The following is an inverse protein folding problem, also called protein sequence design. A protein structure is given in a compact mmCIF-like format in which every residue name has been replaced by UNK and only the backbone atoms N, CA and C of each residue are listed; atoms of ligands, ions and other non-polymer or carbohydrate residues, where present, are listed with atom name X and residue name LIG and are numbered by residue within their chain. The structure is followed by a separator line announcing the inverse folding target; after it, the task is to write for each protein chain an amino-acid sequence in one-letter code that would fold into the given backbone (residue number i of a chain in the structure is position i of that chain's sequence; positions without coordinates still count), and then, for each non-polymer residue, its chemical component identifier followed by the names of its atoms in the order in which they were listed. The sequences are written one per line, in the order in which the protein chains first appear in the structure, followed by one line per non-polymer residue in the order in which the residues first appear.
data_IF_516953194568
#
_entry.id   IF_516953194568
#
_cell.length_a   1.000
_cell.length_b   1.000
_cell.length_c   1.000
_cell.angle_alpha   90.00
_cell.angle_beta   90.00
_cell.angle_gamma   90.00
#
_symmetry.space_group_name_H-M   'P 1'
#
loop_
_entity.id
_entity.type
_entity.pdbx_description
1 polymer ?
#
# COMPACT_ATOMS: atom_id res chain seq x y z
N UNK A 1 34.32 52.74 -2.59
CA UNK A 1 34.82 51.83 -1.86
C UNK A 1 33.90 51.17 -1.35
N UNK A 2 33.55 49.62 -2.52
CA UNK A 2 32.28 48.92 -2.11
C UNK A 2 32.73 47.37 -1.19
N UNK A 3 32.34 47.39 0.20
CA UNK A 3 32.56 46.32 1.21
C UNK A 3 32.04 45.01 0.45
N UNK A 4 33.32 43.87 0.22
CA UNK A 4 32.92 43.02 -0.34
C UNK A 4 32.32 41.77 0.55
N UNK A 5 31.89 41.90 1.63
CA UNK A 5 32.21 41.18 2.41
C UNK A 5 30.30 41.09 2.98
N UNK A 6 29.41 42.40 2.38
CA UNK A 6 28.07 42.30 2.96
C UNK A 6 27.35 41.38 1.52
N UNK A 7 27.21 41.29 0.24
CA UNK A 7 26.45 40.40 -0.70
C UNK A 7 26.76 39.11 -0.06
N UNK A 8 27.88 38.43 0.35
CA UNK A 8 28.23 37.09 0.54
C UNK A 8 27.42 36.50 1.82
N UNK A 9 27.37 37.31 2.68
CA UNK A 9 26.70 37.62 4.14
C UNK A 9 25.14 37.26 3.83
N UNK A 10 25.15 38.25 2.66
CA UNK A 10 23.12 38.42 2.63
C UNK A 10 22.80 36.84 1.33
N UNK A 11 23.94 36.60 0.96
CA UNK A 11 22.96 35.39 -0.07
C UNK A 11 23.06 34.13 0.81
N UNK A 12 24.15 33.74 1.99
CA UNK A 12 24.41 32.80 2.73
C UNK A 12 22.82 32.55 3.39
N UNK A 13 22.64 33.99 3.97
CA UNK A 13 21.24 34.16 5.03
C UNK A 13 20.20 33.27 4.07
N UNK A 14 20.21 34.01 3.02
CA UNK A 14 19.24 33.68 2.38
C UNK A 14 19.27 32.15 1.89
N UNK A 15 20.37 31.97 1.29
CA UNK A 15 20.07 29.90 1.20
C UNK A 15 19.71 29.34 2.33
N UNK A 16 20.48 29.74 4.18
CA UNK A 16 20.04 29.21 5.31
C UNK A 16 18.35 29.14 5.62
N UNK A 17 18.14 30.66 5.31
CA UNK A 17 16.40 30.67 5.39
C UNK A 17 15.31 29.61 4.24
N UNK A 18 16.12 29.51 3.17
CA UNK A 18 15.22 29.01 1.99
C UNK A 18 15.45 27.37 2.77
N UNK A 19 16.52 26.71 3.17
CA UNK A 19 16.67 25.42 3.43
C UNK A 19 16.04 24.89 4.84
N UNK A 20 15.68 26.32 5.98
CA UNK A 20 15.33 26.28 6.95
C UNK A 20 13.53 26.05 6.87
N UNK A 21 13.12 26.84 5.87
CA UNK A 21 11.91 26.75 5.23
C UNK A 21 11.22 25.44 4.56
N UNK A 22 12.78 25.09 3.69
CA UNK A 22 11.91 23.51 3.05
C UNK A 22 12.09 22.25 4.64
N UNK A 23 12.87 22.38 5.45
CA UNK A 23 13.04 21.62 6.24
C UNK A 23 11.59 21.29 6.81
N UNK A 24 11.36 22.95 7.34
CA UNK A 24 9.97 22.98 8.10
C UNK A 24 8.65 22.23 7.02
N UNK A 25 8.80 22.61 5.92
CA UNK A 25 8.36 22.40 4.93
C UNK A 25 7.53 20.97 4.92
N UNK A 26 8.67 20.12 5.40
CA UNK A 26 8.76 18.89 4.78
C UNK A 26 8.39 18.16 5.80
N UNK A 27 8.73 18.87 7.31
CA UNK A 27 8.49 18.03 8.49
C UNK A 27 7.11 17.99 8.59
N UNK A 28 6.59 19.66 8.32
CA UNK A 28 5.12 20.17 8.31
C UNK A 28 4.00 19.00 7.15
N UNK A 29 4.71 18.55 6.10
CA UNK A 29 4.39 17.64 5.03
C UNK A 29 3.79 16.74 5.72
N UNK A 30 5.20 16.05 5.63
CA UNK A 30 4.98 14.69 7.02
C UNK A 30 4.43 14.35 7.72
N UNK A 31 4.18 15.69 8.76
CA UNK A 31 3.54 15.70 10.15
C UNK A 31 2.35 15.59 9.19
N UNK A 32 1.74 16.11 8.63
CA UNK A 32 0.34 16.24 8.41
C UNK A 32 -0.38 15.11 7.81
N UNK A 33 0.96 14.59 6.69
CA UNK A 33 0.52 13.51 6.33
C UNK A 33 0.72 12.12 7.23
N UNK A 34 1.21 11.76 8.04
CA UNK A 34 1.66 11.06 8.97
C UNK A 34 0.13 11.38 10.18
N UNK A 35 -0.33 12.43 10.57
CA UNK A 35 -0.96 12.47 11.31
C UNK A 35 -2.84 12.24 10.65
N UNK A 36 -3.00 12.78 9.42
CA UNK A 36 -4.21 12.68 8.75
C UNK A 36 -4.10 10.78 8.05
N UNK A 37 -3.44 10.48 7.61
CA UNK A 37 -2.90 8.66 7.79
C UNK A 37 -3.69 7.88 9.14
N UNK A 38 -2.73 8.37 9.74
CA UNK A 38 -3.35 7.73 11.56
C UNK A 38 -4.17 7.74 11.68
N UNK A 39 -4.80 9.61 11.75
CA UNK A 39 -6.50 9.58 12.37
C UNK A 39 -7.50 8.79 11.18
N UNK A 40 -7.01 9.13 9.96
CA UNK A 40 -7.61 8.31 9.04
C UNK A 40 -7.78 6.28 9.30
N UNK A 41 -6.87 6.15 9.38
CA UNK A 41 -6.59 4.45 9.70
C UNK A 41 -7.26 4.13 10.72
N UNK A 42 -7.11 5.16 11.74
CA UNK A 42 -7.57 5.02 13.03
C UNK A 42 -9.26 4.83 13.74
N UNK A 43 -9.52 5.86 12.66
CA UNK A 43 -11.31 6.33 12.20
C UNK A 43 -11.79 5.07 11.65
N UNK A 44 -11.13 4.77 10.48
CA UNK A 44 -10.92 3.56 9.26
C UNK A 44 -11.56 2.42 10.06
N UNK A 45 -10.47 1.85 10.74
CA UNK A 45 -10.42 0.88 11.60
C UNK A 45 -11.62 0.68 12.46
N UNK A 46 -12.22 2.06 13.30
CA UNK A 46 -12.81 2.38 14.32
C UNK A 46 -14.04 2.54 14.07
N UNK A 47 -14.66 2.94 12.48
CA UNK A 47 -15.49 3.05 11.62
C UNK A 47 -15.69 1.72 10.83
N UNK A 48 -14.90 0.68 10.52
CA UNK A 48 -15.18 -0.50 9.55
C UNK A 48 -15.87 -1.63 11.15
N UNK A 49 -15.47 -1.58 12.23
CA UNK A 49 -15.95 -1.73 13.47
C UNK A 49 -17.30 -1.74 14.30
N UNK A 50 -17.92 0.07 13.54
CA UNK A 50 -18.88 0.58 13.79
C UNK A 50 -19.77 0.95 12.80
N UNK A 51 -19.45 -0.02 11.65
CA UNK A 51 -20.37 0.23 10.68
C UNK A 51 -21.78 -0.46 11.19
N UNK A 52 -22.57 0.31 11.72
CA UNK A 52 -24.04 0.02 11.41
C UNK A 52 -24.34 -1.26 12.59
N UNK A 53 -25.25 -0.80 13.80
CA UNK A 53 -26.22 -2.39 13.93
C UNK A 53 -26.90 -2.56 12.89
N UNK A 54 -26.76 -3.73 12.00
CA UNK A 54 -27.48 -3.61 10.96
C UNK A 54 -28.91 -4.42 11.21
N UNK A 55 -30.10 -2.92 10.35
CA UNK A 55 -31.39 -3.03 10.87
C UNK A 55 -31.34 -4.16 10.07
N UNK A 56 -32.29 -4.95 10.44
CA UNK A 56 -32.29 -6.27 9.73
C UNK A 56 -33.23 -6.21 8.98
N UNK A 57 -33.03 -5.85 7.38
CA UNK A 57 -33.48 -5.81 5.95
C UNK A 57 -34.21 -7.03 5.95
N UNK A 58 -33.74 -8.09 6.65
CA UNK A 58 -34.43 -9.47 6.63
C UNK A 58 -36.02 -9.36 7.24
N UNK A 59 -36.43 -8.19 7.86
CA UNK A 59 -38.02 -8.13 8.10
C UNK A 59 -39.20 -8.26 7.26
N UNK A 60 -38.43 -7.95 5.87
CA UNK A 60 -39.72 -7.62 4.84
C UNK A 60 -39.88 -9.02 4.36
N UNK A 61 -39.17 -9.79 4.41
CA UNK A 61 -38.75 -11.49 3.84
C UNK A 61 -39.70 -12.03 4.87
N UNK A 62 -39.81 -11.76 5.96
CA UNK A 62 -40.50 -12.15 7.12
C UNK A 62 -41.68 -12.18 7.55
N UNK A 63 -41.82 -10.68 7.04
CA UNK A 63 -43.46 -10.18 6.93
C UNK A 63 -44.80 -10.58 5.91
N UNK A 64 -43.78 -11.17 5.04
CA UNK A 64 -44.21 -11.71 3.82
C UNK A 64 -44.94 -13.50 4.41
N UNK A 65 -43.77 -13.66 4.84
CA UNK A 65 -44.54 -15.14 5.55
C UNK A 65 -45.78 -15.42 6.68
N UNK A 66 -45.33 -14.38 7.42
CA UNK A 66 -46.13 -14.00 8.77
C UNK A 66 -47.63 -13.02 8.87
N UNK A 67 -47.61 -12.72 7.53
CA UNK A 67 -49.03 -12.16 6.99
C UNK A 67 -49.96 -13.83 6.54
N UNK A 68 -49.69 -14.35 6.06
CA UNK A 68 -50.23 -15.30 5.81
C UNK A 68 -50.35 -16.80 6.59
N UNK A 69 -49.87 -16.31 7.81
CA UNK A 69 -49.65 -17.18 8.98
C UNK A 69 -50.91 -16.75 10.02
N UNK A 70 -50.75 -15.22 9.97
CA UNK A 70 -52.10 -14.48 10.91
C UNK A 70 -52.79 -14.70 10.87
N UNK A 71 -53.71 -14.98 9.37
CA UNK A 71 -54.62 -15.10 8.78
C UNK A 71 -55.17 -16.78 9.72
N UNK A 72 -54.13 -17.82 9.77
CA UNK A 72 -54.62 -18.81 10.47
C UNK A 72 -54.30 -18.88 12.08
N UNK A 73 -53.54 -17.97 12.72
CA UNK A 73 -53.28 -17.68 13.81
C UNK A 73 -54.93 -17.29 14.99
N UNK A 74 -55.50 -16.93 13.85
CA UNK A 74 -56.74 -15.99 14.54
C UNK A 74 -58.05 -16.86 13.89
N UNK A 75 -58.25 -18.25 14.26
CA UNK A 75 -59.00 -18.74 14.19
C UNK A 75 -59.84 -19.49 15.26
N UNK A 76 -61.20 -18.26 15.57
CA UNK A 76 -61.64 -18.15 16.89
C UNK A 76 -62.57 -19.40 16.70
N UNK A 77 -61.77 -20.04 17.73
CA UNK A 77 -62.35 -21.47 18.03
C UNK A 77 -64.07 -21.55 18.30
N UNK A 78 -64.76 -20.12 18.95
CA UNK A 78 -65.77 -20.10 18.98
C UNK A 78 -66.65 -19.94 18.01
N UNK A 79 -66.52 -19.63 16.73
CA UNK A 79 -67.52 -19.60 15.49
C UNK A 79 -67.03 -20.97 14.85
N UNK A 80 -67.98 -21.84 14.87
CA UNK A 80 -68.22 -23.02 14.29
C UNK A 80 -68.63 -24.29 15.09
N UNK A 81 -69.51 -25.31 15.74
CA UNK A 81 -70.56 -26.53 15.06
C UNK A 81 -71.89 -26.42 16.48
N UNK A 82 -72.33 -25.91 15.62
CA UNK A 82 -73.67 -26.94 16.73
C UNK A 82 -73.71 -28.00 16.09
N UNK A 83 -73.04 -28.98 16.79
CA UNK A 83 -73.73 -30.69 16.37
C UNK A 83 -72.47 -31.42 16.28
N UNK A 84 -72.72 -32.49 17.54
CA UNK A 84 -72.13 -33.63 17.66
C UNK A 84 -70.22 -34.39 17.18
N UNK A 85 -69.89 -33.75 18.18
CA UNK A 85 -68.37 -34.84 18.28
C UNK A 85 -67.20 -34.20 19.00
N UNK A 86 -67.54 -33.91 20.60
CA UNK A 86 -65.93 -33.66 20.98
C UNK A 86 -65.01 -34.07 20.44
N UNK A 87 -65.21 -35.11 20.39
CA UNK A 87 -63.70 -36.26 19.73
C UNK A 87 -63.38 -35.45 18.54
N UNK A 88 -64.47 -35.55 17.41
CA UNK A 88 -63.85 -34.51 16.09
C UNK A 88 -63.41 -33.02 16.52
N UNK A 89 -64.26 -32.08 17.34
CA UNK A 89 -63.35 -30.91 17.37
C UNK A 89 -61.99 -31.10 18.05
N UNK A 90 -61.75 -31.59 19.34
CA UNK A 90 -60.41 -32.30 19.90
C UNK A 90 -59.56 -32.52 19.08
N UNK A 91 -60.01 -33.27 18.37
CA UNK A 91 -58.84 -33.99 16.81
C UNK A 91 -58.72 -32.86 16.35
N UNK A 92 -59.01 -31.81 15.77
CA UNK A 92 -58.90 -31.14 14.99
C UNK A 92 -58.28 -29.46 15.82
N UNK A 93 -58.37 -29.31 16.91
CA UNK A 93 -57.62 -28.30 17.76
C UNK A 93 -56.34 -28.96 18.07
N UNK A 94 -56.00 -30.23 18.23
CA UNK A 94 -55.11 -30.79 18.00
C UNK A 94 -54.24 -31.14 17.13
N UNK A 95 -54.76 -30.88 15.84
CA UNK A 95 -53.77 -31.10 14.52
C UNK A 95 -53.54 -28.94 14.12
N UNK A 96 -54.54 -28.54 14.40
CA UNK A 96 -53.73 -27.25 14.57
C UNK A 96 -52.50 -26.46 15.62
N UNK A 97 -52.58 -27.51 16.56
CA UNK A 97 -51.46 -26.94 16.75
C UNK A 97 -50.03 -27.42 16.56
N UNK A 98 -50.45 -28.83 16.17
CA UNK A 98 -49.02 -29.89 15.75
C UNK A 98 -48.79 -28.77 14.45
N UNK A 99 -49.93 -27.88 13.34
CA UNK A 99 -49.49 -27.12 11.92
C UNK A 99 -48.58 -26.27 12.74
N UNK A 100 -49.23 -25.03 13.79
CA UNK A 100 -48.53 -24.42 14.49
C UNK A 100 -47.17 -24.47 15.14
N UNK A 101 -46.70 -25.66 15.41
CA UNK A 101 -45.45 -26.00 15.71
C UNK A 101 -44.96 -26.11 14.59
N UNK A 102 -45.54 -26.75 13.89
CA UNK A 102 -44.54 -26.84 12.32
C UNK A 102 -44.04 -25.69 11.54
N UNK A 103 -45.00 -24.48 11.80
CA UNK A 103 -45.00 -23.48 11.57
C UNK A 103 -43.63 -22.55 11.88
N UNK A 104 -43.78 -22.76 13.40
CA UNK A 104 -42.68 -22.36 14.18
C UNK A 104 -41.62 -22.48 14.04
N UNK A 105 -41.06 -24.03 13.70
CA UNK A 105 -39.75 -24.68 13.65
C UNK A 105 -39.22 -23.85 11.39
N UNK A 106 -40.28 -23.74 10.77
CA UNK A 106 -40.09 -23.47 9.43
C UNK A 106 -39.27 -22.13 9.40
N UNK A 107 -40.34 -20.65 10.57
CA UNK A 107 -40.13 -20.15 10.48
C UNK A 107 -38.13 -19.64 11.21
N UNK A 108 -38.24 -20.39 12.19
CA UNK A 108 -37.18 -20.68 12.79
C UNK A 108 -35.81 -20.98 11.82
N UNK A 109 -36.12 -22.02 11.41
CA UNK A 109 -35.16 -22.16 9.71
C UNK A 109 -34.80 -21.10 8.86
N UNK A 110 -36.00 -20.56 8.42
CA UNK A 110 -35.75 -19.02 7.43
C UNK A 110 -34.99 -18.52 8.17
N UNK A 111 -35.09 -17.63 9.22
CA UNK A 111 -34.39 -16.92 9.99
C UNK A 111 -32.94 -17.28 9.93
N UNK A 112 -32.70 -18.63 10.40
CA UNK A 112 -31.19 -18.91 10.60
C UNK A 112 -30.64 -18.71 9.36
N UNK A 113 -31.21 -19.35 8.31
CA UNK A 113 -30.54 -18.95 6.63
C UNK A 113 -30.67 -17.73 6.23
N UNK A 114 -31.27 -16.87 6.98
CA UNK A 114 -31.38 -15.49 6.30
C UNK A 114 -30.08 -14.75 7.05
N UNK A 115 -29.74 -15.07 8.51
CA UNK A 115 -28.73 -14.70 9.16
C UNK A 115 -27.57 -15.04 8.78
N UNK A 116 -27.43 -16.55 8.03
CA UNK A 116 -26.24 -17.06 7.89
C UNK A 116 -25.89 -16.61 6.42
N UNK A 117 -26.88 -16.40 5.73
CA UNK A 117 -26.76 -14.98 4.21
C UNK A 117 -26.25 -14.11 4.74
N UNK A 118 -26.67 -13.20 5.61
CA UNK A 118 -26.48 -11.83 5.93
C UNK A 118 -25.00 -11.99 6.36
N UNK A 119 -24.18 -12.68 7.13
CA UNK A 119 -23.05 -12.68 7.58
C UNK A 119 -21.91 -13.23 6.75
N UNK A 120 -22.67 -14.00 5.54
CA UNK A 120 -21.32 -14.51 4.53
C UNK A 120 -21.21 -13.19 3.75
N UNK A 121 -22.56 -12.53 3.24
CA UNK A 121 -22.38 -10.97 2.50
C UNK A 121 -21.49 -10.26 3.11
N UNK A 122 -21.92 -9.97 4.64
CA UNK A 122 -20.45 -9.00 5.22
C UNK A 122 -19.49 -9.49 5.53
N UNK A 123 -19.36 -11.06 5.47
CA UNK A 123 -17.60 -11.44 5.24
C UNK A 123 -17.30 -10.88 3.78
N UNK A 124 -18.01 -10.97 2.94
CA UNK A 124 -17.35 -11.28 1.43
C UNK A 124 -17.12 -9.19 1.23
N UNK A 125 -18.03 -8.83 1.58
CA UNK A 125 -17.85 -6.90 1.40
C UNK A 125 -16.69 -6.57 2.18
N UNK A 126 -16.08 -7.19 3.66
CA UNK A 126 -15.42 -6.79 4.58
C UNK A 126 -13.63 -7.62 3.26
N UNK A 127 -13.81 -8.51 3.25
CA UNK A 127 -12.49 -9.16 2.38
C UNK A 127 -12.46 -8.35 1.15
N UNK A 128 -13.37 -8.17 0.15
CA UNK A 128 -13.10 -7.15 -0.76
C UNK A 128 -12.62 -5.65 -0.94
N UNK A 129 -13.30 -5.19 0.38
CA UNK A 129 -12.72 -3.72 1.01
C UNK A 129 -10.84 -3.91 2.16
N UNK A 130 -10.70 -4.96 2.48
CA UNK A 130 -9.36 -4.81 3.15
C UNK A 130 -8.35 -5.49 2.05
N UNK A 131 -8.42 -6.29 0.92
CA UNK A 131 -7.68 -6.21 0.05
C UNK A 131 -7.44 -4.84 -0.91
N UNK A 132 -8.71 -4.36 -0.88
CA UNK A 132 -8.63 -3.33 -1.97
C UNK A 132 -7.31 -2.26 -1.30
N UNK A 133 -8.14 -1.89 0.04
CA UNK A 133 -7.36 -1.19 0.80
C UNK A 133 -5.82 -1.47 0.52
N UNK A 134 -5.57 -2.65 1.35
CA UNK A 134 -3.75 -3.14 1.02
C UNK A 134 -3.58 -3.16 -0.33
N UNK A 135 -3.51 -3.49 -1.23
CA UNK A 135 -3.33 -3.67 -2.63
C UNK A 135 -3.19 -1.95 -3.22
N UNK A 136 -4.08 -0.71 -2.23
CA UNK A 136 -3.42 0.42 -2.56
C UNK A 136 -2.70 0.88 -1.84
N UNK A 137 -2.25 0.56 -0.66
CA UNK A 137 -1.21 0.56 0.81
C UNK A 137 0.29 -0.03 -0.47
N UNK A 138 -0.01 -0.93 -0.60
CA UNK A 138 1.37 -1.78 -1.77
C UNK A 138 1.65 -0.96 -3.03
N UNK A 139 0.86 -0.54 -3.91
CA UNK A 139 1.19 0.26 -4.45
C UNK A 139 1.36 1.53 -4.65
N UNK A 140 1.38 2.30 -3.48
CA UNK A 140 1.61 3.28 -3.02
C UNK A 140 3.68 3.30 -2.62
N UNK A 141 3.60 2.49 -1.75
CA UNK A 141 4.88 2.02 -1.54
C UNK A 141 5.90 1.66 -2.77
N UNK A 142 4.87 0.66 -3.81
CA UNK A 142 6.13 0.80 -4.89
C UNK A 142 6.24 1.67 -5.75
N UNK A 143 5.20 2.86 -5.77
CA UNK A 143 5.58 4.38 -6.85
C UNK A 143 6.66 5.45 -6.03
N UNK A 144 6.40 5.12 -4.87
CA UNK A 144 7.62 6.13 -3.86
C UNK A 144 8.98 5.23 -3.64
N UNK A 145 9.37 4.26 -3.62
CA UNK A 145 10.37 3.20 -3.99
C UNK A 145 10.87 3.28 -5.42
N UNK A 146 10.30 2.73 -6.32
CA UNK A 146 10.94 3.59 -7.44
C UNK A 146 11.15 4.62 -7.77
N UNK A 147 10.26 5.75 -6.97
CA UNK A 147 10.74 7.06 -7.61
C UNK A 147 12.03 7.69 -6.53
N UNK A 148 12.29 7.21 -5.67
CA UNK A 148 13.59 7.29 -4.51
C UNK A 148 14.72 6.89 -5.65
N UNK A 149 14.50 5.28 -5.96
CA UNK A 149 15.59 4.60 -6.38
C UNK A 149 15.93 5.44 -7.76
N UNK A 150 15.16 5.48 -8.76
CA UNK A 150 15.57 6.46 -9.58
C UNK A 150 15.86 7.91 -9.44
N UNK A 151 15.56 8.87 -8.17
CA UNK A 151 16.30 9.84 -8.06
C UNK A 151 17.88 9.77 -7.53
N UNK A 152 17.74 8.53 -6.63
CA UNK A 152 18.80 8.37 -6.64
C UNK A 152 20.49 7.74 -7.07
N UNK A 153 19.76 6.96 -8.48
CA UNK A 153 20.36 6.73 -9.55
C UNK A 153 20.74 8.08 -10.22
N UNK A 154 19.45 8.71 -10.98
CA UNK A 154 20.43 10.10 -11.52
C UNK A 154 21.71 10.85 -10.41
N UNK A 155 21.01 10.87 -9.09
CA UNK A 155 22.33 11.36 -8.01
C UNK A 155 23.47 10.75 -8.25
N UNK A 156 23.83 9.35 -8.15
CA UNK A 156 24.82 8.64 -8.05
C UNK A 156 25.65 9.06 -9.72
N UNK A 157 24.77 9.23 -11.04
CA UNK A 157 25.09 9.31 -12.74
C UNK A 157 26.04 10.88 -12.48
N UNK A 158 25.41 11.83 -11.86
CA UNK A 158 25.69 13.23 -11.76
C UNK A 158 27.05 13.08 -10.69
N UNK A 159 27.20 12.21 -9.76
CA UNK A 159 28.21 12.23 -9.21
C UNK A 159 29.70 11.57 -9.69
N UNK A 160 29.39 10.63 -10.63
CA UNK A 160 29.70 9.69 -11.33
C UNK A 160 30.40 10.72 -12.54
N UNK A 161 29.49 11.69 -13.00
CA UNK A 161 30.78 12.21 -14.17
C UNK A 161 30.90 13.70 -13.49
N UNK A 162 31.08 13.88 -12.36
CA UNK A 162 31.94 14.90 -11.39
C UNK A 162 33.14 14.61 -11.41
N UNK A 163 32.93 12.96 -10.76
CA UNK A 163 33.96 12.54 -10.51
C UNK A 163 35.46 12.52 -11.83
N UNK A 164 34.54 12.25 -13.22
CA UNK A 164 35.91 12.08 -13.79
C UNK A 164 35.76 13.19 -14.31
N UNK A 165 35.21 14.23 -14.14
CA UNK A 165 35.69 15.92 -14.82
C UNK A 165 36.47 16.16 -13.90
N UNK A 166 36.87 15.93 -12.87
CA UNK A 166 37.46 16.82 -11.64
C UNK A 166 38.59 16.03 -11.76
N UNK A 167 38.67 14.22 -12.17
CA UNK A 167 39.98 13.74 -12.70
C UNK A 167 40.13 14.25 -14.02
N UNK A 168 39.80 14.23 -14.77
CA UNK A 168 39.62 15.08 -15.95
C UNK A 168 41.13 16.10 -15.67
N UNK A 169 40.84 17.02 -15.21
CA UNK A 169 41.11 18.15 -14.52
C UNK A 169 42.15 18.30 -14.05
N UNK A 170 42.30 16.98 -13.35
CA UNK A 170 43.01 16.98 -12.30
C UNK A 170 44.76 16.37 -13.20
N UNK A 171 44.72 15.51 -14.13
CA UNK A 171 45.42 14.99 -15.09
C UNK A 171 45.80 15.95 -16.05
N UNK A 172 44.95 16.63 -16.76
CA UNK A 172 45.49 18.06 -17.34
C UNK A 172 46.23 18.94 -16.66
N UNK A 173 46.29 19.80 -15.35
CA UNK A 173 47.35 20.35 -14.85
C UNK A 173 48.70 19.87 -13.99
N UNK A 174 48.53 18.34 -14.25
CA UNK A 174 49.44 17.36 -13.73
C UNK A 174 50.75 17.36 -15.24
N UNK A 175 49.99 17.39 -16.42
CA UNK A 175 50.67 17.31 -17.61
C UNK A 175 50.76 18.98 -17.84
N UNK A 176 50.33 19.98 -17.23
CA UNK A 176 50.55 21.03 -18.03
C UNK A 176 51.38 22.15 -18.56
N UNK A 177 52.49 21.85 -16.95
CA UNK A 177 53.66 22.18 -17.15
C UNK A 177 54.77 21.62 -18.20
N UNK A 178 54.91 20.46 -18.50
CA UNK A 178 55.59 19.33 -19.69
C UNK A 178 55.26 20.07 -20.68
N UNK A 179 53.33 19.75 -20.94
CA UNK A 179 53.44 20.49 -22.55
C UNK A 179 53.27 21.41 -22.69
N UNK A 180 53.71 22.58 -21.62
CA UNK A 180 54.10 24.36 -21.57
C UNK A 180 55.47 23.97 -22.26
N UNK A 181 56.06 23.68 -21.50
CA UNK A 181 57.98 23.27 -22.27
C UNK A 181 58.00 22.82 -23.56
N UNK A 182 57.31 21.38 -23.99
CA UNK A 182 57.37 20.87 -25.14
C UNK A 182 56.96 21.88 -25.62
N UNK A 183 55.62 22.63 -26.02
CA UNK A 183 55.01 23.92 -26.80
C UNK A 183 56.35 25.01 -26.83
N UNK A 184 56.74 25.17 -26.00
CA UNK A 184 57.77 26.24 -26.12
C UNK A 184 58.88 25.83 -26.60
N UNK A 185 59.79 24.48 -26.26
CA UNK A 185 60.76 24.30 -27.12
C UNK A 185 60.54 23.81 -28.34
N UNK A 186 59.17 22.91 -28.86
CA UNK A 186 58.83 22.93 -30.66
C UNK A 186 58.71 24.36 -30.80
N UNK A 187 58.25 25.48 -30.91
CA UNK A 187 58.35 26.98 -30.84
C UNK A 187 59.51 27.48 -31.40
N UNK A 188 60.57 27.44 -30.25
CA UNK A 188 61.84 27.71 -30.77
C UNK A 188 62.55 26.86 -31.66
N UNK A 189 62.53 25.08 -31.86
CA UNK A 189 62.85 25.04 -33.02
C UNK A 189 62.24 25.19 -34.40
N UNK A 190 60.45 25.74 -34.85
CA UNK A 190 60.02 26.58 -35.59
C UNK A 190 60.76 27.57 -36.25
N UNK A 191 61.31 28.71 -34.75
CA UNK A 191 61.63 29.75 -35.14
C UNK A 191 63.54 30.07 -35.59
N UNK A 192 63.54 28.83 -35.55
CA UNK A 192 64.89 28.39 -36.66
C UNK A 192 65.06 27.94 -37.85
N UNK A 193 63.89 28.70 -38.48
CA UNK A 193 63.99 28.16 -40.34
C UNK A 193 65.21 27.54 -40.49
N UNK A 194 65.21 26.60 -41.46
CA UNK A 194 65.86 26.31 -42.95
C UNK A 194 66.71 25.65 -43.18
N UNK A 195 67.30 25.13 -41.71
CA UNK A 195 68.86 23.80 -41.28
C UNK A 195 67.50 22.41 -41.60
N UNK A 196 68.00 21.36 -42.26
CA UNK A 196 67.44 20.04 -42.01
C UNK A 196 67.81 19.34 -40.68
N UNK A 197 69.17 19.90 -40.15
CA UNK A 197 69.73 19.31 -38.71
C UNK A 197 68.68 19.56 -37.65
N UNK A 198 67.70 20.93 -37.75
CA UNK A 198 66.57 21.04 -37.04
C UNK A 198 64.78 19.92 -37.33
N UNK A 199 64.85 19.31 -38.06
CA UNK A 199 63.55 18.64 -38.48
C UNK A 199 63.75 17.13 -37.35
N UNK A 200 64.44 16.60 -37.09
CA UNK A 200 64.67 15.36 -36.18
C UNK A 200 64.45 15.91 -34.72
N UNK A 201 65.36 17.19 -34.13
CA UNK A 201 64.46 17.83 -32.53
C UNK A 201 63.17 17.64 -32.62
N UNK A 202 62.48 18.49 -33.70
CA UNK A 202 61.19 19.00 -33.87
C UNK A 202 60.01 17.60 -33.89
N UNK A 203 60.24 16.52 -34.68
CA UNK A 203 60.18 15.28 -35.20
C UNK A 203 59.88 14.41 -33.55
N UNK A 204 61.10 14.79 -32.71
CA UNK A 204 61.19 14.05 -31.31
C UNK A 204 60.34 14.64 -30.22
N UNK A 205 60.12 16.04 -30.41
CA UNK A 205 59.42 17.08 -29.28
C UNK A 205 57.94 16.99 -29.82
N UNK A 206 57.64 16.86 -31.36
CA UNK A 206 56.20 16.62 -31.25
C UNK A 206 55.69 15.03 -31.11
N UNK A 207 56.15 14.19 -31.26
CA UNK A 207 56.38 12.77 -30.83
C UNK A 207 56.01 12.86 -28.98
N UNK A 208 56.84 13.59 -28.65
CA UNK A 208 56.57 13.37 -26.77
C UNK A 208 55.46 13.89 -26.70
N UNK A 209 54.76 15.64 -27.03
CA UNK A 209 53.88 15.93 -26.88
C UNK A 209 52.86 15.18 -27.53
N UNK A 210 52.88 14.24 -28.87
CA UNK A 210 51.78 13.18 -28.45
C UNK A 210 51.60 12.08 -27.72
N UNK A 211 52.47 11.42 -27.62
CA UNK A 211 52.77 10.51 -26.50
C UNK A 211 51.83 11.26 -25.14
N UNK A 212 52.07 12.21 -24.35
CA UNK A 212 51.64 12.62 -23.34
C UNK A 212 49.77 12.86 -23.68
N UNK A 213 49.45 13.27 -24.91
CA UNK A 213 47.52 13.29 -25.64
C UNK A 213 47.36 12.14 -25.25
N UNK A 214 48.05 11.50 -26.04
CA UNK A 214 47.53 9.61 -25.92
C UNK A 214 47.66 9.27 -24.27
N UNK A 215 48.56 9.49 -23.46
CA UNK A 215 48.42 8.66 -22.01
C UNK A 215 47.62 9.51 -21.51
N UNK A 216 47.36 10.75 -21.53
CA UNK A 216 45.95 11.18 -20.76
C UNK A 216 44.63 10.55 -21.26
N UNK A 217 44.44 10.38 -22.75
CA UNK A 217 43.45 9.84 -23.39
C UNK A 217 43.38 8.50 -22.64
N UNK A 218 44.04 7.55 -22.42
CA UNK A 218 43.77 6.15 -22.21
C UNK A 218 43.96 6.61 -20.61
N UNK A 219 44.16 7.16 -19.72
CA UNK A 219 44.18 7.02 -18.32
C UNK A 219 42.54 7.45 -18.06
N UNK A 220 42.25 8.50 -18.64
CA UNK A 220 41.05 9.02 -18.57
C UNK A 220 39.48 8.04 -18.95
N UNK A 221 40.58 7.35 -20.27
CA UNK A 221 39.34 5.99 -20.38
C UNK A 221 39.48 5.35 -19.46
N UNK A 222 40.21 5.03 -19.02
CA UNK A 222 40.38 3.74 -18.18
C UNK A 222 39.62 4.43 -16.81
N UNK A 223 39.91 5.47 -16.38
CA UNK A 223 38.67 6.40 -15.38
C UNK A 223 37.44 5.81 -15.53
N UNK A 224 37.50 6.28 -16.55
CA UNK A 224 36.06 6.27 -17.40
C UNK A 224 35.24 5.03 -16.67
N UNK A 225 35.60 3.84 -17.46
CA UNK A 225 35.26 2.18 -17.51
C UNK A 225 35.64 1.88 -15.84
N UNK A 226 36.38 2.35 -15.40
CA UNK A 226 35.73 1.68 -13.85
C UNK A 226 35.05 2.39 -13.41
N UNK A 227 34.80 3.68 -13.27
CA UNK A 227 33.25 4.61 -12.61
C UNK A 227 32.04 3.93 -13.73
N UNK A 228 32.02 3.89 -14.48
CA UNK A 228 31.19 3.00 -15.12
C UNK A 228 30.55 1.58 -14.71
N UNK A 229 31.82 1.14 -14.42
CA UNK A 229 31.33 -0.54 -13.69
C UNK A 229 30.99 -0.23 -12.50
N UNK A 230 31.64 0.74 -11.53
CA UNK A 230 31.17 1.08 -10.22
C UNK A 230 29.65 1.66 -9.86
N UNK A 231 29.25 2.43 -11.10
CA UNK A 231 27.88 2.70 -11.45
C UNK A 231 26.92 1.78 -11.57
N UNK A 232 27.49 0.81 -12.25
CA UNK A 232 26.33 -0.43 -13.08
C UNK A 232 26.41 -1.56 -11.80
N UNK A 233 27.72 -1.64 -11.08
CA UNK A 233 27.52 -2.44 -9.85
C UNK A 233 26.53 -2.00 -8.47
N UNK A 234 26.48 -0.61 -8.40
CA UNK A 234 25.98 -0.07 -7.62
C UNK A 234 24.02 0.03 -7.88
N UNK A 235 23.93 0.72 -9.21
CA UNK A 235 22.74 0.26 -9.69
C UNK A 235 21.59 -1.36 -9.43
N UNK A 236 22.83 -2.48 -9.70
CA UNK A 236 22.16 -3.65 -9.85
C UNK A 236 21.74 -4.25 -8.41
N UNK A 237 23.00 -3.47 -7.62
CA UNK A 237 22.56 -3.94 -5.99
C UNK A 237 21.68 -3.10 -5.36
N UNK A 238 21.12 -1.70 -5.59
CA UNK A 238 20.04 -0.97 -5.18
C UNK A 238 19.29 -1.60 -5.89
N UNK A 239 18.96 -1.89 -7.29
CA UNK A 239 17.72 -2.42 -7.36
C UNK A 239 17.05 -3.78 -7.01
N UNK A 240 18.47 -4.73 -6.82
CA UNK A 240 17.90 -5.72 -5.87
C UNK A 240 17.63 -5.23 -4.29
N UNK A 241 17.98 -4.56 -3.75
CA UNK A 241 17.64 -4.41 -2.27
C UNK A 241 16.27 -3.77 -2.12
N UNK A 242 15.76 -2.99 -3.44
CA UNK A 242 14.30 -2.45 -3.61
C UNK A 242 13.48 -3.46 -4.00
N UNK A 243 13.79 -4.39 -4.70
CA UNK A 243 13.07 -5.45 -4.71
C UNK A 243 12.50 -6.27 -3.60
N UNK A 244 13.71 -6.50 -2.59
CA UNK A 244 13.36 -7.26 -1.37
C UNK A 244 12.69 -6.78 -0.65
N UNK A 245 12.83 -5.44 -0.61
CA UNK A 245 11.82 -4.65 0.01
C UNK A 245 10.49 -4.68 0.01
N UNK A 246 9.95 -4.72 -1.01
CA UNK A 246 8.85 -4.86 -1.99
C UNK A 246 8.37 -6.31 -1.24
N UNK A 247 9.35 -6.94 -2.00
CA UNK A 247 9.03 -8.87 -1.24
C UNK A 247 8.21 -8.83 -0.09
N UNK A 248 8.95 -8.39 0.72
CA UNK A 248 9.07 -8.47 2.14
C UNK A 248 7.82 -7.67 2.91
N UNK A 249 7.54 -6.42 1.84
CA UNK A 249 6.30 -5.48 1.99
C UNK A 249 5.30 -6.64 1.75
N UNK A 250 4.91 -7.15 0.47
CA UNK A 250 4.10 -7.96 0.19
C UNK A 250 3.56 -8.94 1.19
N UNK A 251 4.50 -9.68 1.82
CA UNK A 251 4.26 -10.93 2.44
C UNK A 251 3.99 -10.36 4.48
N UNK A 252 4.32 -9.52 4.35
CA UNK A 252 3.97 -8.77 5.75
C UNK A 252 2.32 -8.19 5.24
N UNK A 253 1.49 -7.62 4.57
CA UNK A 253 0.45 -7.32 3.93
C UNK A 253 -0.06 -8.82 3.57
N UNK A 254 0.16 -9.83 2.90
CA UNK A 254 -0.50 -10.87 3.35
C UNK A 254 -0.88 -11.79 4.23
N UNK A 255 0.37 -11.42 5.24
CA UNK A 255 -0.07 -12.07 6.53
C UNK A 255 -1.12 -11.13 7.46
N UNK A 256 -0.90 -9.71 7.15
CA UNK A 256 -1.75 -8.97 7.85
C UNK A 256 -3.60 -9.08 7.30
N UNK A 257 -3.57 -9.03 5.95
CA UNK A 257 -4.83 -9.63 5.55
C UNK A 257 -5.30 -11.10 6.15
N UNK A 258 -4.55 -12.13 6.27
CA UNK A 258 -4.86 -13.01 6.58
C UNK A 258 -5.17 -13.38 8.45
N UNK A 259 -4.83 -12.61 8.80
CA UNK A 259 -5.16 -12.38 10.20
C UNK A 259 -6.34 -11.19 10.35
N UNK A 260 -6.19 -10.49 9.76
CA UNK A 260 -7.71 -9.26 9.78
C UNK A 260 -9.02 -10.78 9.42
N UNK A 261 -8.83 -11.13 8.43
CA UNK A 261 -9.75 -12.06 7.74
C UNK A 261 -10.09 -12.72 9.09
N UNK A 262 -9.38 -13.76 10.06
CA UNK A 262 -9.54 -14.60 10.61
C UNK A 262 -10.40 -13.68 11.64
N UNK A 263 -9.91 -12.57 12.58
CA UNK A 263 -10.32 -12.19 13.29
C UNK A 263 -11.32 -11.78 13.11
N UNK A 264 -12.10 -11.33 11.94
CA UNK A 264 -13.28 -10.86 11.90
C UNK A 264 -14.54 -11.94 11.50
N UNK A 265 -13.91 -12.83 11.18
CA UNK A 265 -14.61 -14.10 11.04
C UNK A 265 -14.95 -15.01 11.70
N UNK A 266 -13.91 -14.88 13.20
CA UNK A 266 -14.32 -15.60 14.05
C UNK A 266 -15.27 -14.57 15.02
N UNK A 267 -15.20 -12.97 14.97
CA UNK A 267 -15.88 -12.35 15.55
C UNK A 267 -17.61 -12.43 14.57
N UNK A 268 -17.37 -12.42 13.74
CA UNK A 268 -18.97 -13.06 13.01
C UNK A 268 -19.15 -14.11 13.54
N UNK A 269 -18.92 -14.96 13.55
CA UNK A 269 -19.25 -16.51 14.22
C UNK A 269 -19.69 -16.60 15.79
N UNK A 270 -19.26 -16.02 17.06
CA UNK A 270 -19.09 -15.28 18.05
C UNK A 270 -20.64 -14.53 18.02
N UNK A 271 -21.02 -13.40 16.84
CA UNK A 271 -21.98 -12.98 17.11
C UNK A 271 -23.18 -13.70 16.53
N UNK A 272 -22.80 -14.83 15.83
CA UNK A 272 -23.72 -15.56 15.28
C UNK A 272 -24.00 -16.53 16.37
N UNK A 273 -23.51 -17.33 17.05
CA UNK A 273 -23.65 -18.35 17.77
C UNK A 273 -24.53 -17.60 19.01
N UNK A 274 -24.20 -16.40 19.56
CA UNK A 274 -24.97 -15.62 20.64
C UNK A 274 -26.29 -15.18 20.26
N UNK A 275 -26.52 -14.37 18.56
CA UNK A 275 -27.68 -14.62 18.57
C UNK A 275 -28.60 -15.76 18.15
N UNK A 276 -27.89 -16.93 17.90
CA UNK A 276 -28.68 -18.60 17.59
C UNK A 276 -28.95 -18.92 18.99
N UNK A 277 -28.52 -18.45 19.97
CA UNK A 277 -28.54 -19.17 21.02
C UNK A 277 -30.21 -18.43 21.71
N UNK A 278 -30.08 -17.39 21.71
CA UNK A 278 -31.14 -16.66 22.29
C UNK A 278 -32.42 -16.81 21.06
N UNK A 279 -32.50 -17.16 19.87
CA UNK A 279 -34.05 -17.42 18.85
C UNK A 279 -33.59 -18.50 19.36
N UNK A 280 -32.85 -19.47 19.40
CA UNK A 280 -33.42 -21.11 19.67
C UNK A 280 -34.02 -21.12 21.14
N UNK A 281 -33.44 -20.48 22.13
CA UNK A 281 -34.42 -20.23 23.62
C UNK A 281 -35.62 -19.56 23.30
N UNK A 282 -36.52 -18.40 22.25
CA UNK A 282 -37.36 -18.04 22.27
C UNK A 282 -38.23 -19.11 21.17
N UNK A 283 -37.49 -19.90 20.26
CA UNK A 283 -38.62 -20.51 19.70
C UNK A 283 -38.72 -21.83 20.34
N UNK A 284 -38.03 -22.49 21.02
CA UNK A 284 -37.95 -23.34 22.47
C UNK A 284 -39.21 -22.95 22.46
N UNK A 285 -38.98 -21.88 23.68
CA UNK A 285 -40.50 -21.46 24.73
C UNK A 285 -41.53 -21.29 23.62
N UNK A 286 -42.15 -20.64 22.66
CA UNK A 286 -42.90 -20.80 22.37
C UNK A 286 -43.69 -21.99 21.59
N UNK A 287 -42.48 -23.10 20.52
CA UNK A 287 -43.31 -24.61 21.04
C UNK A 287 -43.79 -24.87 22.15
N UNK A 288 -42.95 -24.58 23.28
CA UNK A 288 -43.36 -25.66 24.72
C UNK A 288 -45.08 -24.81 24.90
N UNK A 289 -45.26 -23.30 24.83
CA UNK A 289 -46.25 -22.90 25.06
C UNK A 289 -47.98 -23.33 24.32
N UNK A 290 -47.21 -23.53 23.23
CA UNK A 290 -48.46 -24.76 22.19
C UNK A 290 -48.72 -26.26 22.51
N UNK A 291 -47.58 -26.55 23.15
CA UNK A 291 -47.37 -28.10 23.45
C UNK A 291 -48.56 -28.07 24.33
N UNK A 292 -48.21 -27.22 25.60
CA UNK A 292 -48.73 -27.15 26.92
C UNK A 292 -50.26 -27.26 26.60
N UNK A 293 -50.55 -26.11 25.71
CA UNK A 293 -51.82 -25.71 25.15
C UNK A 293 -52.88 -26.98 24.26
N UNK A 294 -51.54 -27.82 23.83
CA UNK A 294 -52.26 -28.94 23.35
C UNK A 294 -52.80 -30.06 24.63
N UNK A 295 -51.76 -30.06 25.32
CA UNK A 295 -52.26 -31.04 26.64
C UNK A 295 -53.48 -30.34 27.49
N UNK A 296 -53.87 -28.85 27.59
CA UNK A 296 -55.11 -28.16 28.51
C UNK A 296 -56.08 -28.73 27.71
#
# INVERSE_FOLDING_TARGET
MMFPGRKKTRILLLLMTITIMSIIFVVIRNGIIERNNKISEQKMVANLLHLQEPGWEGYTKLDNGFTGFLQKWNIDTRKKQTGDSELAENNFIRSEFDHQISEIKRISDIEENLKLSEIHETFQNYVTKRRSTLDNEFQKKVINMEEALKSELIQKKLETKQQLHDFEKELLSEQQLNLVNLQLQFALSDLKDGREEFNEPRNKIQAKMNAIKTEIAREVAAKRELLDNQFMAYEKQRTKEVHNQLDNLKLKLDSQLENDLAAFKANLNQNYDDWRQIQSSNFAKAIDIRQQQKKN
#
